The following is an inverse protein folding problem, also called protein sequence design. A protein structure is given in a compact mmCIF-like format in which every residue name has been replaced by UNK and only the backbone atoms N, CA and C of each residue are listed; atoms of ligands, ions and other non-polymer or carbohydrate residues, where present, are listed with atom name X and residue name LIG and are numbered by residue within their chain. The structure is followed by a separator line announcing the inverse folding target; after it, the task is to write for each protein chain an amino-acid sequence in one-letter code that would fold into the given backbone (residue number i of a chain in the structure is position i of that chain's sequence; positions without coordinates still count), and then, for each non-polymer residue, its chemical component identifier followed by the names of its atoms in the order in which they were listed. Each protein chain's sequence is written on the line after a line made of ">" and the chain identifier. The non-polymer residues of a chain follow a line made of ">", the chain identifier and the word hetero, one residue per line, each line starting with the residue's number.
data_IF_020425522463
#
_entry.id   IF_020425522463
#
_cell.length_a   1.000
_cell.length_b   1.000
_cell.length_c   1.000
_cell.angle_alpha   90.00
_cell.angle_beta   90.00
_cell.angle_gamma   90.00
#
_symmetry.space_group_name_H-M   'P 1'
#
loop_
_entity.id
_entity.type
_entity.pdbx_description
1 polymer ?
#
# COMPACT_ATOMS: atom_id res chain seq x y z
N UNK A 1 -30.46 -25.67 10.14
CA UNK A 1 -30.29 -24.07 9.64
C UNK A 1 -29.49 -24.38 8.26
N UNK A 2 -30.30 -24.20 7.24
CA UNK A 2 -30.04 -24.46 6.09
C UNK A 2 -29.23 -23.59 5.52
N UNK A 3 -27.66 -24.88 4.91
CA UNK A 3 -26.68 -24.75 4.05
C UNK A 3 -27.31 -23.73 2.74
N UNK A 4 -26.45 -22.29 2.67
CA UNK A 4 -26.77 -21.25 1.83
C UNK A 4 -25.56 -22.28 0.64
N UNK A 5 -26.42 -22.63 -0.29
CA UNK A 5 -24.84 -23.60 -1.80
C UNK A 5 -24.03 -22.40 -2.01
N UNK A 6 -23.45 -23.11 -2.10
CA UNK A 6 -22.09 -22.15 -2.86
C UNK A 6 -21.97 -22.29 -4.28
N UNK A 7 -23.26 -22.32 -4.77
CA UNK A 7 -23.18 -22.56 -6.33
C UNK A 7 -24.40 -21.81 -6.81
N UNK A 8 -24.89 -20.40 -6.60
CA UNK A 8 -25.02 -19.65 -6.99
C UNK A 8 -24.30 -19.10 -8.11
N UNK A 9 -24.40 -18.92 -9.17
CA UNK A 9 -23.67 -17.46 -9.95
C UNK A 9 -24.02 -16.11 -9.64
N UNK A 10 -23.70 -15.27 -9.07
CA UNK A 10 -23.98 -13.98 -9.01
C UNK A 10 -25.51 -13.53 -9.41
N UNK A 11 -26.39 -13.82 -8.83
CA UNK A 11 -27.69 -13.54 -8.92
C UNK A 11 -28.08 -12.08 -9.40
N UNK A 12 -28.99 -11.60 -10.17
CA UNK A 12 -29.49 -10.75 -10.82
C UNK A 12 -29.56 -9.73 -9.75
N UNK A 13 -29.80 -10.05 -8.24
CA UNK A 13 -30.32 -9.15 -7.12
C UNK A 13 -29.22 -8.52 -6.22
N UNK A 14 -28.00 -8.79 -6.48
CA UNK A 14 -26.69 -8.50 -6.01
C UNK A 14 -26.24 -7.58 -6.94
N UNK A 15 -26.17 -6.16 -6.63
CA UNK A 15 -25.65 -5.27 -7.44
C UNK A 15 -24.16 -5.92 -7.75
N UNK A 16 -24.04 -6.02 -9.12
CA UNK A 16 -22.89 -6.40 -9.87
C UNK A 16 -21.92 -5.38 -10.58
N UNK A 17 -20.68 -5.31 -9.91
CA UNK A 17 -19.77 -4.85 -11.01
C UNK A 17 -18.95 -5.14 -12.02
N UNK A 18 -18.72 -4.46 -12.83
CA UNK A 18 -17.98 -5.09 -13.97
C UNK A 18 -16.36 -4.69 -14.10
N UNK A 19 -15.41 -5.06 -13.78
CA UNK A 19 -13.82 -4.99 -13.66
C UNK A 19 -13.41 -5.29 -14.86
N UNK A 20 -12.41 -3.83 -15.78
CA UNK A 20 -12.10 -4.96 -17.11
C UNK A 20 -10.37 -5.00 -16.33
N UNK A 21 -9.96 -5.78 -16.74
CA UNK A 21 -8.54 -6.48 -16.08
C UNK A 21 -7.84 -6.49 -17.56
N UNK A 22 -6.81 -5.16 -17.48
CA UNK A 22 -5.92 -5.46 -19.13
C UNK A 22 -4.96 -5.95 -18.75
N UNK A 23 -4.45 -6.52 -19.89
CA UNK A 23 -2.75 -7.16 -19.87
C UNK A 23 -1.72 -6.32 -20.69
N UNK A 24 -1.23 -5.28 -20.44
CA UNK A 24 0.07 -4.43 -20.77
C UNK A 24 1.59 -5.19 -20.82
N UNK A 25 1.66 -6.58 -20.04
CA UNK A 25 2.60 -7.21 -20.04
C UNK A 25 3.00 -8.01 -21.26
N UNK A 26 4.29 -8.30 -21.80
CA UNK A 26 4.33 -9.23 -23.40
C UNK A 26 4.25 -10.52 -22.26
N UNK A 27 3.79 -10.88 -21.48
CA UNK A 27 4.01 -12.42 -20.73
C UNK A 27 2.43 -13.06 -21.19
N UNK A 28 2.71 -14.23 -21.59
CA UNK A 28 1.49 -15.37 -22.30
C UNK A 28 1.06 -16.00 -21.09
N UNK A 29 1.76 -15.26 -19.43
CA UNK A 29 0.64 -16.86 -18.40
C UNK A 29 0.64 -15.58 -17.36
N UNK A 30 0.22 -14.45 -17.56
CA UNK A 30 -0.70 -13.81 -16.56
C UNK A 30 -1.75 -14.63 -15.76
N UNK A 31 -2.07 -14.46 -14.73
CA UNK A 31 -3.41 -14.41 -13.92
C UNK A 31 -3.58 -13.60 -12.95
N UNK A 32 -4.83 -13.66 -12.74
CA UNK A 32 -5.55 -12.58 -11.81
C UNK A 32 -5.81 -13.09 -10.48
N UNK A 33 -6.18 -12.50 -9.89
CA UNK A 33 -7.57 -13.45 -8.30
C UNK A 33 -7.69 -12.23 -7.64
N UNK A 34 -9.07 -12.51 -7.83
CA UNK A 34 -9.88 -11.30 -7.15
C UNK A 34 -10.60 -11.88 -5.50
N UNK A 35 -10.53 -11.20 -4.85
CA UNK A 35 -10.47 -11.40 -3.28
C UNK A 35 -11.24 -10.09 -2.43
N UNK A 36 -11.95 -10.75 -1.15
CA UNK A 36 -12.12 -8.90 -0.26
C UNK A 36 -13.43 -10.57 0.46
N UNK A 37 -14.22 -9.31 0.88
CA UNK A 37 -15.27 -9.74 2.40
C UNK A 37 -16.61 -9.16 1.73
N UNK A 38 -17.43 -10.29 1.09
CA UNK A 38 -18.37 -10.27 0.69
C UNK A 38 -19.32 -9.23 1.86
N UNK A 39 -19.86 -8.10 1.34
CA UNK A 39 -20.57 -7.02 2.42
C UNK A 39 -21.80 -7.66 2.68
N UNK A 40 -22.63 -8.32 2.04
CA UNK A 40 -24.02 -9.11 2.26
C UNK A 40 -23.89 -10.36 3.11
N UNK A 41 -22.42 -10.78 3.05
CA UNK A 41 -22.39 -12.37 3.80
C UNK A 41 -21.38 -11.73 5.18
N UNK A 42 -21.11 -10.90 5.15
CA UNK A 42 -19.49 -11.04 5.64
C UNK A 42 -18.17 -11.77 5.49
N UNK A 43 -18.53 -13.09 4.50
CA UNK A 43 -17.71 -14.14 4.49
C UNK A 43 -17.12 -13.49 3.52
N UNK A 44 -15.24 -14.16 3.40
CA UNK A 44 -14.41 -14.35 2.71
C UNK A 44 -14.54 -14.62 1.69
N UNK A 45 -14.47 -14.25 0.84
CA UNK A 45 -14.91 -14.28 -1.11
C UNK A 45 -13.54 -14.06 -1.95
N UNK A 46 -13.50 -15.23 -2.75
CA UNK A 46 -13.10 -15.20 -4.05
C UNK A 46 -13.40 -15.20 -5.04
N UNK A 47 -12.79 -15.09 -6.55
CA UNK A 47 -14.01 -15.06 -7.39
C UNK A 47 -13.09 -16.26 -8.27
N UNK A 48 -13.92 -17.37 -8.59
CA UNK A 48 -13.09 -18.45 -9.48
C UNK A 48 -12.64 -18.36 -10.98
N UNK A 49 -11.64 -19.39 -11.12
CA UNK A 49 -11.14 -18.70 -12.58
C UNK A 49 -11.85 -18.24 -14.00
N UNK A 50 -13.03 -19.01 -13.58
CA UNK A 50 -14.06 -18.13 -15.11
C UNK A 50 -14.42 -16.43 -14.79
N UNK A 51 -14.29 -15.98 -13.80
CA UNK A 51 -14.11 -14.47 -13.70
C UNK A 51 -15.42 -14.37 -13.10
N UNK A 52 -16.42 -14.92 -12.81
CA UNK A 52 -18.09 -14.88 -12.42
C UNK A 52 -18.35 -15.28 -11.83
N UNK A 53 -17.86 -16.60 -11.07
CA UNK A 53 -18.64 -17.56 -10.01
C UNK A 53 -17.92 -16.91 -8.95
N UNK A 54 -18.53 -16.76 -7.47
CA UNK A 54 -18.59 -16.33 -6.57
C UNK A 54 -17.62 -18.00 -5.66
N UNK A 55 -16.74 -17.46 -4.82
CA UNK A 55 -16.41 -19.07 -4.32
C UNK A 55 -16.01 -18.01 -2.72
N UNK A 56 -16.80 -18.99 -1.58
CA UNK A 56 -16.38 -18.38 -0.12
C UNK A 56 -15.78 -20.04 0.38
N UNK A 57 -14.83 -19.98 0.72
CA UNK A 57 -14.02 -20.50 1.56
C UNK A 57 -14.53 -21.24 2.33
N UNK A 58 -14.72 -22.43 3.29
CA UNK A 58 -14.96 -22.92 4.37
C UNK A 58 -13.96 -23.02 5.23
N UNK A 59 -14.19 -22.14 6.80
CA UNK A 59 -13.42 -22.89 8.09
C UNK A 59 -12.79 -23.57 7.66
N UNK A 60 -11.06 -23.78 7.69
CA UNK A 60 -10.94 -25.46 7.61
C UNK A 60 -10.25 -25.93 8.64
N UNK A 61 -10.43 -27.57 8.81
CA UNK A 61 -10.15 -27.73 10.17
C UNK A 61 -8.65 -27.99 10.91
N UNK A 62 -7.75 -27.52 9.89
CA UNK A 62 -6.13 -26.72 10.06
C UNK A 62 -5.42 -25.76 9.38
N UNK A 63 -4.90 -25.42 9.67
CA UNK A 63 -4.11 -23.93 9.49
C UNK A 63 -3.12 -24.76 7.94
N UNK A 64 -2.87 -23.59 7.13
CA UNK A 64 -2.49 -23.54 5.84
C UNK A 64 -2.96 -24.70 4.12
N UNK A 65 -4.50 -25.04 5.02
CA UNK A 65 -5.41 -25.19 3.82
C UNK A 65 -5.35 -24.67 2.32
N UNK A 66 -5.28 -25.42 1.25
CA UNK A 66 -5.32 -24.92 0.08
C UNK A 66 -7.25 -23.86 -0.22
N UNK A 67 -7.01 -23.53 -1.01
CA UNK A 67 -8.23 -23.02 -1.59
C UNK A 67 -8.81 -24.37 -2.65
N UNK A 68 -9.89 -24.58 -2.06
CA UNK A 68 -10.80 -26.14 -2.87
C UNK A 68 -10.79 -25.50 -4.43
N UNK A 69 -11.26 -24.57 -4.54
CA UNK A 69 -11.70 -24.16 -6.08
C UNK A 69 -10.43 -23.48 -7.01
N UNK A 70 -10.62 -23.60 -8.17
CA UNK A 70 -9.10 -22.57 -9.08
C UNK A 70 -9.82 -21.47 -9.17
N UNK A 71 -8.85 -20.47 -8.31
CA UNK A 71 -9.28 -18.92 -8.43
C UNK A 71 -8.20 -18.27 -9.62
N UNK A 72 -7.34 -18.76 -10.20
CA UNK A 72 -6.30 -17.91 -11.32
C UNK A 72 -7.25 -17.72 -12.61
N UNK A 73 -7.90 -16.52 -12.84
CA UNK A 73 -8.23 -16.12 -13.46
C UNK A 73 -7.11 -15.78 -14.95
N UNK A 74 -7.06 -16.63 -16.15
CA UNK A 74 -6.41 -15.92 -16.93
C UNK A 74 -6.56 -14.76 -17.81
N UNK A 75 -5.50 -14.27 -17.79
CA UNK A 75 -5.75 -13.24 -18.94
C UNK A 75 -5.39 -13.38 -20.36
N UNK A 76 -5.52 -12.41 -21.24
CA UNK A 76 -4.97 -12.80 -23.04
C UNK A 76 -3.92 -12.44 -23.09
N UNK A 77 -3.45 -12.45 -24.01
CA UNK A 77 -2.35 -11.78 -24.66
C UNK A 77 -1.80 -9.86 -23.96
N UNK A 78 -0.95 -9.79 -24.50
CA UNK A 78 -0.54 -8.23 -25.17
C UNK A 78 -2.17 -7.31 -25.22
N UNK A 79 -1.97 -6.01 -24.71
CA UNK A 79 -3.46 -5.18 -25.11
C UNK A 79 -5.01 -6.20 -24.59
N UNK A 80 -4.66 -7.07 -24.50
CA UNK A 80 -5.99 -7.78 -23.94
C UNK A 80 -7.23 -7.25 -23.04
N UNK A 81 -8.22 -7.29 -22.86
CA UNK A 81 -9.16 -6.89 -21.56
C UNK A 81 -9.83 -8.49 -21.65
N UNK A 82 -9.74 -8.37 -20.09
CA UNK A 82 -10.87 -9.92 -19.10
C UNK A 82 -11.97 -9.45 -18.62
N UNK A 83 -13.03 -9.53 -18.93
CA UNK A 83 -14.63 -9.45 -18.09
C UNK A 83 -14.34 -10.02 -16.93
N UNK A 84 -14.39 -8.97 -15.38
CA UNK A 84 -14.80 -9.77 -14.54
C UNK A 84 -16.54 -9.40 -13.69
N UNK A 85 -16.83 -10.32 -13.15
CA UNK A 85 -17.65 -10.13 -11.98
C UNK A 85 -17.75 -9.18 -10.46
N UNK A 86 -17.87 -9.16 -10.29
CA UNK A 86 -18.06 -8.91 -8.72
C UNK A 86 -19.73 -8.55 -7.60
N UNK A 87 -19.46 -8.99 -6.73
CA UNK A 87 -20.98 -8.55 -5.47
C UNK A 87 -20.01 -6.84 -4.83
N UNK A 88 -20.85 -6.35 -4.09
CA UNK A 88 -20.33 -5.73 -3.35
C UNK A 88 -19.14 -6.29 -2.02
N UNK A 89 -18.24 -5.65 -2.90
CA UNK A 89 -17.19 -6.21 -1.69
C UNK A 89 -16.22 -4.92 -0.92
N UNK A 90 -15.67 -5.01 0.30
CA UNK A 90 -14.77 -4.42 0.46
C UNK A 90 -13.61 -5.07 1.05
N UNK A 91 -12.53 -4.58 1.64
CA UNK A 91 -11.31 -5.09 1.91
C UNK A 91 -10.75 -5.30 0.17
N UNK A 92 -11.31 -5.02 -0.36
CA UNK A 92 -11.14 -6.12 -1.89
C UNK A 92 -9.12 -5.69 -2.52
N UNK A 93 -8.83 -6.77 -2.93
CA UNK A 93 -7.68 -6.85 -3.70
C UNK A 93 -7.91 -7.77 -4.81
N UNK A 94 -7.35 -7.17 -5.86
CA UNK A 94 -7.08 -7.76 -7.43
C UNK A 94 -5.62 -8.16 -7.40
N UNK A 95 -5.37 -9.12 -7.22
CA UNK A 95 -3.48 -9.54 -7.61
C UNK A 95 -3.33 -9.91 -8.84
N UNK A 96 -2.11 -9.40 -9.29
CA UNK A 96 -1.96 -9.85 -10.63
C UNK A 96 -0.75 -10.54 -10.69
N UNK A 97 -0.41 -11.58 -11.61
CA UNK A 97 1.42 -12.55 -11.38
C UNK A 97 1.31 -12.74 -12.65
N UNK A 98 2.55 -13.04 -13.05
CA UNK A 98 3.46 -13.46 -14.15
C UNK A 98 3.77 -14.94 -13.70
N UNK A 99 2.99 -15.94 -13.61
CA UNK A 99 2.74 -17.20 -13.27
C UNK A 99 1.57 -17.36 -12.70
N UNK A 100 1.68 -18.01 -11.04
CA UNK A 100 0.23 -18.13 -10.27
C UNK A 100 0.83 -18.37 -9.29
N UNK A 101 -0.23 -17.53 -7.83
CA UNK A 101 -0.13 -17.20 -6.79
C UNK A 101 -0.83 -18.02 -5.88
N UNK A 102 -0.34 -19.11 -5.31
CA UNK A 102 -0.57 -19.75 -3.82
C UNK A 102 -1.34 -19.47 -2.42
N UNK A 103 -2.48 -19.70 -2.88
CA UNK A 103 -2.93 -19.07 -1.20
C UNK A 103 -3.45 -19.76 -0.29
N UNK A 104 -3.28 -20.10 1.02
CA UNK A 104 -3.80 -20.81 2.06
C UNK A 104 -4.73 -20.04 2.76
N UNK A 105 -5.36 -21.07 3.71
CA UNK A 105 -6.46 -20.31 4.72
C UNK A 105 -6.24 -21.30 5.96
N UNK A 106 -6.20 -20.33 6.95
CA UNK A 106 -6.15 -20.77 8.40
C UNK A 106 -7.19 -21.04 9.19
N UNK A 107 -7.00 -21.61 10.10
CA UNK A 107 -8.53 -22.11 10.78
C UNK A 107 -9.21 -20.58 11.84
N UNK A 108 -9.70 -20.32 11.52
CA UNK A 108 -9.68 -18.77 12.63
C UNK A 108 -11.29 -18.63 13.12
N UNK A 109 -11.53 -18.32 14.26
CA UNK A 109 -12.44 -18.23 15.03
C UNK A 109 -13.58 -17.73 14.30
N UNK A 110 -14.01 -19.04 13.89
CA UNK A 110 -15.56 -19.31 13.34
C UNK A 110 -15.42 -19.58 12.16
N UNK A 111 -14.18 -18.75 11.30
CA UNK A 111 -14.38 -18.28 9.88
C UNK A 111 -12.86 -18.69 9.16
N UNK A 112 -12.82 -18.97 8.12
CA UNK A 112 -11.58 -18.85 7.19
C UNK A 112 -11.07 -18.04 7.79
N UNK A 113 -9.44 -17.75 8.07
CA UNK A 113 -8.60 -16.65 7.74
C UNK A 113 -8.03 -16.96 6.75
N UNK A 114 -7.98 -15.67 5.63
CA UNK A 114 -6.76 -15.41 4.63
C UNK A 114 -5.31 -15.44 5.27
N UNK A 115 -4.49 -16.78 4.20
CA UNK A 115 -2.86 -16.04 4.47
C UNK A 115 -2.71 -15.67 3.19
N UNK A 116 -2.58 -14.37 3.42
CA UNK A 116 -2.09 -13.14 1.78
C UNK A 116 -0.27 -13.50 1.70
N UNK A 117 -0.34 -13.44 0.02
CA UNK A 117 0.97 -13.37 0.03
C UNK A 117 1.85 -12.53 0.51
N UNK A 118 3.48 -13.37 0.85
CA UNK A 118 4.23 -12.34 1.74
C UNK A 118 5.46 -11.78 0.71
N UNK A 119 5.72 -10.51 0.56
CA UNK A 119 6.68 -10.21 -0.39
C UNK A 119 7.88 -10.18 0.19
N UNK A 120 8.08 -11.00 0.87
CA UNK A 120 9.45 -10.56 2.09
C UNK A 120 9.91 -11.78 2.44
N UNK A 121 9.02 -13.16 2.58
CA UNK A 121 9.26 -13.88 3.61
C UNK A 121 9.90 -14.97 2.47
N UNK A 122 11.23 -15.58 3.13
CA UNK A 122 11.81 -16.84 2.34
C UNK A 122 11.16 -17.76 2.71
N UNK A 123 11.64 -18.93 1.37
CA UNK A 123 11.08 -19.95 1.51
C UNK A 123 9.26 -20.07 1.33
N UNK A 124 8.62 -19.18 1.39
CA UNK A 124 7.31 -18.55 0.84
C UNK A 124 7.23 -19.30 -0.73
N UNK A 125 5.96 -20.13 -0.97
CA UNK A 125 5.95 -20.61 -2.79
C UNK A 125 5.77 -19.39 -3.73
N UNK A 126 5.25 -18.06 -2.86
CA UNK A 126 4.72 -16.90 -3.70
C UNK A 126 6.52 -16.14 -3.64
N UNK A 127 7.74 -16.59 -2.89
CA UNK A 127 8.60 -15.79 -3.10
C UNK A 127 9.27 -15.65 -4.93
N UNK A 128 9.32 -16.81 -5.48
CA UNK A 128 10.39 -16.37 -6.62
C UNK A 128 8.98 -15.71 -8.15
N UNK A 129 8.41 -15.37 -8.01
CA UNK A 129 7.06 -15.31 -8.44
C UNK A 129 6.64 -13.38 -8.71
N UNK A 130 6.91 -13.07 -9.84
CA UNK A 130 6.39 -10.83 -10.01
C UNK A 130 5.07 -11.18 -10.06
N UNK A 131 4.87 -10.39 -9.03
CA UNK A 131 3.12 -10.12 -8.61
C UNK A 131 3.07 -8.77 -7.39
N UNK A 132 1.67 -8.40 -8.14
CA UNK A 132 1.16 -7.42 -6.79
C UNK A 132 -0.26 -6.86 -7.46
N UNK A 133 -0.56 -6.16 -6.29
CA UNK A 133 -1.75 -5.94 -6.40
C UNK A 133 -2.61 -4.38 -6.15
N UNK A 134 -3.85 -4.28 -6.77
CA UNK A 134 -4.58 -3.49 -6.60
C UNK A 134 -5.37 -3.27 -5.16
N UNK A 135 -5.68 -2.32 -4.66
CA UNK A 135 -6.81 -2.56 -3.84
C UNK A 135 -8.54 -2.18 -4.23
N UNK A 136 -9.59 -2.50 -3.57
CA UNK A 136 -10.88 -1.60 -3.78
C UNK A 136 -11.65 -1.78 -2.82
N UNK A 137 -12.76 -0.88 -2.80
CA UNK A 137 -14.40 -1.11 -2.03
C UNK A 137 -14.85 -0.63 -3.44
N UNK A 138 -16.22 -1.96 -3.38
CA UNK A 138 -17.21 -1.81 -3.85
C UNK A 138 -18.37 -1.44 -3.05
N UNK A 139 -19.11 -0.24 -2.32
CA UNK A 139 -19.97 -0.84 -1.48
C UNK A 139 -21.49 -0.19 -1.90
N UNK A 140 -22.67 -0.25 -1.34
CA UNK A 140 -23.74 0.22 -2.05
C UNK A 140 -23.57 1.50 -2.66
N UNK A 141 -22.59 2.48 -2.04
CA UNK A 141 -22.96 4.07 -2.46
C UNK A 141 -21.50 4.38 -3.67
N UNK A 142 -20.33 3.83 -3.57
CA UNK A 142 -19.32 4.04 -4.06
C UNK A 142 -18.20 2.79 -4.39
N UNK A 143 -17.52 3.13 -5.74
CA UNK A 143 -16.45 2.91 -5.92
C UNK A 143 -15.25 3.56 -5.56
N UNK A 144 -14.10 2.73 -4.87
CA UNK A 144 -12.80 3.59 -4.59
C UNK A 144 -11.90 2.25 -4.75
N UNK A 145 -10.84 2.63 -5.53
CA UNK A 145 -9.42 1.47 -5.66
C UNK A 145 -8.71 2.48 -5.52
N UNK A 146 -7.47 2.10 -5.45
CA UNK A 146 -5.94 2.72 -4.89
C UNK A 146 -4.84 1.43 -5.35
N UNK A 147 -3.70 1.90 -6.23
CA UNK A 147 -2.38 1.59 -6.08
C UNK A 147 -1.43 1.64 -4.73
N UNK A 148 -0.65 1.10 -4.03
CA UNK A 148 -0.23 1.22 -2.72
C UNK A 148 1.14 0.50 -3.08
N UNK A 149 2.37 1.29 -2.45
CA UNK A 149 3.45 0.87 -2.37
C UNK A 149 4.29 0.57 -1.02
N UNK A 150 3.13 0.82 -0.15
CA UNK A 150 4.01 0.51 1.42
C UNK A 150 4.19 -0.67 1.94
N UNK A 151 4.17 -1.58 1.51
CA UNK A 151 4.67 -3.10 1.49
C UNK A 151 5.63 -3.42 0.89
N UNK A 152 5.56 -3.06 -0.83
CA UNK A 152 6.70 -3.25 -1.27
C UNK A 152 6.03 -2.81 -2.91
N UNK A 153 6.88 -2.17 -4.07
CA UNK A 153 7.34 -2.06 -4.99
C UNK A 153 6.99 -3.61 -6.02
N UNK A 154 5.68 -4.12 -6.58
CA UNK A 154 5.60 -4.99 -7.40
C UNK A 154 5.27 -4.50 -8.90
N UNK A 155 4.84 -5.85 -9.38
CA UNK A 155 4.51 -5.87 -11.07
C UNK A 155 3.46 -3.89 -11.08
N UNK A 156 4.26 -3.27 -12.48
CA UNK A 156 3.37 -2.24 -11.98
C UNK A 156 1.84 -2.53 -12.46
N UNK A 157 0.95 -1.45 -11.95
CA UNK A 157 -0.41 -1.17 -11.86
C UNK A 157 -1.04 0.01 -12.15
N UNK A 158 -1.78 0.00 -12.79
CA UNK A 158 -2.60 1.29 -13.32
C UNK A 158 -4.31 1.29 -12.81
N UNK A 159 -4.82 2.38 -12.83
CA UNK A 159 -5.94 2.15 -12.79
C UNK A 159 -6.46 3.28 -13.47
N UNK A 160 -7.91 3.09 -13.93
CA UNK A 160 -8.89 4.35 -14.63
C UNK A 160 -10.27 3.78 -14.28
N UNK A 161 -11.01 5.11 -14.23
CA UNK A 161 -12.12 4.59 -13.29
C UNK A 161 -13.01 5.55 -14.23
N UNK A 162 -14.09 5.32 -15.23
CA UNK A 162 -15.76 6.24 -15.49
C UNK A 162 -16.52 5.93 -14.97
N UNK A 163 -16.84 7.34 -14.72
CA UNK A 163 -18.57 7.52 -14.28
C UNK A 163 -19.60 8.13 -14.72
N UNK A 164 -20.18 7.72 -14.55
CA UNK A 164 -21.67 8.21 -15.61
C UNK A 164 -21.98 9.34 -15.72
N UNK A 165 -21.54 10.26 -15.14
CA UNK A 165 -20.89 11.92 -15.40
C UNK A 165 -20.22 11.61 -16.84
N UNK A 166 -19.49 10.81 -17.31
CA UNK A 166 -18.89 11.03 -18.27
C UNK A 166 -17.12 11.48 -17.96
N UNK A 167 -16.81 11.54 -16.32
CA UNK A 167 -15.67 11.75 -15.81
C UNK A 167 -14.60 10.68 -16.10
N UNK A 168 -13.08 10.55 -16.18
CA UNK A 168 -12.30 9.75 -16.15
C UNK A 168 -11.56 10.03 -15.34
N UNK A 169 -10.95 9.33 -14.39
CA UNK A 169 -10.03 9.38 -13.38
C UNK A 169 -9.11 8.48 -13.67
N UNK A 170 -7.44 8.44 -13.64
CA UNK A 170 -6.33 7.82 -13.57
C UNK A 170 -5.34 7.55 -13.09
N UNK A 171 -5.05 6.66 -12.66
CA UNK A 171 -3.45 6.76 -11.88
C UNK A 171 -2.52 5.80 -12.57
N UNK A 172 -1.27 6.25 -12.77
CA UNK A 172 -0.96 5.92 -13.78
C UNK A 172 0.33 5.15 -13.34
N UNK A 173 0.56 4.74 -12.20
CA UNK A 173 1.01 3.79 -11.36
C UNK A 173 2.68 3.89 -12.03
N UNK A 174 3.55 2.95 -11.95
CA UNK A 174 4.65 2.53 -12.45
C UNK A 174 4.64 2.62 -13.93
N UNK A 175 5.72 2.90 -14.79
CA UNK A 175 6.36 2.50 -15.81
C UNK A 175 6.25 0.56 -16.39
N UNK A 176 6.63 -0.13 -17.60
CA UNK A 176 6.33 -1.36 -17.55
C UNK A 176 8.36 -1.52 -16.61
N UNK A 177 9.12 -0.73 -16.79
CA UNK A 177 11.02 -0.91 -16.35
C UNK A 177 10.62 -0.41 -14.91
N UNK A 178 9.62 0.34 -14.23
CA UNK A 178 9.55 0.70 -12.80
C UNK A 178 10.10 0.11 -11.88
N UNK A 179 10.10 -1.23 -11.87
CA UNK A 179 10.90 -2.34 -10.98
C UNK A 179 12.22 -2.40 -10.86
N UNK A 180 12.52 -2.40 -11.97
CA UNK A 180 13.82 -2.41 -12.45
C UNK A 180 14.85 -1.28 -11.70
N UNK A 181 14.31 -0.23 -12.37
CA UNK A 181 14.43 1.50 -12.24
C UNK A 181 14.40 1.50 -11.01
N UNK A 182 13.49 1.26 -9.90
CA UNK A 182 13.34 1.45 -8.28
C UNK A 182 14.62 0.23 -7.69
N UNK A 183 14.58 -1.06 -8.20
CA UNK A 183 15.59 -1.51 -7.60
C UNK A 183 17.18 -1.27 -7.70
N UNK A 184 17.48 -0.74 -9.25
CA UNK A 184 18.83 -0.11 -9.25
C UNK A 184 19.18 0.91 -8.95
N UNK A 185 18.11 2.40 -8.68
CA UNK A 185 18.53 2.75 -7.73
C UNK A 185 18.51 2.66 -6.14
N UNK A 186 17.52 1.96 -5.34
CA UNK A 186 18.09 1.39 -4.32
C UNK A 186 19.11 0.94 -3.92
N UNK A 187 19.84 0.34 -4.83
CA UNK A 187 21.42 -0.73 -5.26
C UNK A 187 22.20 0.34 -5.12
N UNK A 188 21.90 1.80 -6.32
CA UNK A 188 22.92 2.96 -5.83
C UNK A 188 22.71 3.68 -4.89
N UNK A 189 21.80 3.88 -4.28
CA UNK A 189 21.93 4.45 -2.95
C UNK A 189 22.80 3.53 -1.56
N UNK A 190 22.36 2.56 -1.89
CA UNK A 190 22.81 1.86 -0.78
C UNK A 190 24.90 1.15 -1.14
N UNK A 191 25.21 2.13 -1.62
CA UNK A 191 26.62 2.70 -1.82
C UNK A 191 27.12 3.62 -0.72
N UNK A 192 26.15 4.37 -1.00
CA UNK A 192 26.68 5.90 -0.15
C UNK A 192 25.86 6.35 1.15
N UNK A 193 24.75 5.37 1.13
CA UNK A 193 23.65 5.84 2.33
C UNK A 193 22.70 5.27 3.01
N UNK A 194 23.68 4.10 3.27
CA UNK A 194 23.38 2.75 4.00
C UNK A 194 22.86 1.41 3.25
N UNK A 195 22.33 0.48 3.94
CA UNK A 195 22.47 -0.66 3.20
C UNK A 195 20.90 -1.14 2.09
N UNK A 196 21.01 0.15 1.52
CA UNK A 196 19.28 -0.29 1.04
C UNK A 196 19.34 -0.95 -0.13
N UNK A 197 20.28 -1.76 -0.53
CA UNK A 197 20.56 -3.00 -1.37
C UNK A 197 19.60 -3.90 -1.07
N UNK A 198 19.90 -3.84 0.63
CA UNK A 198 19.36 -5.22 1.21
C UNK A 198 17.12 -5.41 1.16
N UNK A 199 16.59 -4.59 0.38
CA UNK A 199 15.25 -3.84 -0.50
C UNK A 199 14.77 -4.57 -0.93
N UNK A 200 15.94 -5.01 -1.88
CA UNK A 200 15.89 -5.31 -3.33
C UNK A 200 15.83 -7.07 -3.57
N UNK A 201 14.55 -7.59 -3.98
CA UNK A 201 14.19 -8.61 -3.67
C UNK A 201 14.72 -9.38 -4.96
N UNK A 202 15.47 -10.38 -5.24
CA UNK A 202 15.55 -11.12 -6.61
C UNK A 202 15.10 -12.44 -6.48
N UNK A 203 14.92 -13.27 -7.78
CA UNK A 203 14.59 -14.42 -8.26
C UNK A 203 16.11 -15.27 -7.83
N UNK A 204 15.92 -16.59 -7.94
CA UNK A 204 17.15 -17.65 -7.50
C UNK A 204 17.71 -17.55 -8.75
N UNK A 205 17.34 -17.17 -9.79
CA UNK A 205 18.09 -16.38 -11.18
C UNK A 205 18.86 -15.20 -10.78
N UNK A 206 18.19 -14.39 -10.04
CA UNK A 206 19.06 -13.11 -10.40
C UNK A 206 17.97 -12.17 -11.04
N UNK A 207 16.90 -12.25 -10.93
CA UNK A 207 16.01 -11.36 -11.56
C UNK A 207 15.51 -10.20 -10.88
N UNK A 208 14.99 -9.07 -10.82
CA UNK A 208 14.57 -8.07 -10.10
C UNK A 208 13.16 -8.40 -10.00
N UNK A 209 12.68 -9.19 -8.93
CA UNK A 209 10.91 -9.41 -8.78
C UNK A 209 10.49 -8.21 -7.86
N UNK A 210 11.16 -7.53 -6.96
CA UNK A 210 10.46 -6.57 -6.21
C UNK A 210 11.21 -6.08 -5.50
N UNK A 211 10.94 -4.31 -4.93
CA UNK A 211 11.57 -3.87 -3.97
C UNK A 211 11.10 -3.52 -2.84
N UNK A 212 11.12 -4.27 -1.38
CA UNK A 212 10.27 -4.05 -0.20
C UNK A 212 10.31 -3.21 0.31
N UNK A 213 9.67 -2.66 1.50
CA UNK A 213 9.65 -1.24 2.48
C UNK A 213 11.05 -1.93 3.50
N UNK A 214 11.35 -0.41 3.87
CA UNK A 214 12.44 -0.69 4.84
C UNK A 214 11.81 -1.56 5.97
N UNK A 215 10.63 -1.16 6.70
CA UNK A 215 10.54 -1.75 8.03
C UNK A 215 10.16 -3.19 7.53
N UNK A 216 9.59 -3.61 6.56
CA UNK A 216 9.66 -4.96 5.97
C UNK A 216 10.95 -5.52 5.69
N UNK A 217 12.41 -4.60 5.32
CA UNK A 217 13.81 -4.98 5.36
C UNK A 217 14.51 -5.61 6.49
N UNK A 218 13.72 -4.44 7.78
CA UNK A 218 14.19 -4.50 9.26
C UNK A 218 13.46 -6.06 9.92
N UNK A 219 12.66 -6.29 9.41
CA UNK A 219 11.64 -7.80 9.72
C UNK A 219 12.52 -8.83 9.24
N UNK A 220 13.46 -8.54 7.82
CA UNK A 220 13.65 -9.76 7.36
C UNK A 220 15.36 -9.93 7.27
N UNK A 221 15.92 -8.85 7.96
CA UNK A 221 17.36 -8.89 8.18
C UNK A 221 17.65 -8.06 9.54
N UNK A 222 17.61 -8.73 11.02
CA UNK A 222 17.42 -7.86 12.10
C UNK A 222 18.83 -7.21 11.93
N UNK A 223 19.04 -5.65 12.59
CA UNK A 223 19.70 -5.13 12.55
C UNK A 223 19.66 -3.71 11.78
N UNK A 224 19.16 -4.16 10.28
CA UNK A 224 18.60 -3.00 9.09
C UNK A 224 18.77 -1.95 9.35
N UNK A 225 19.03 -0.93 9.38
CA UNK A 225 19.24 0.18 9.88
C UNK A 225 18.90 0.94 11.38
N UNK A 226 19.91 0.24 11.92
CA UNK A 226 20.20 0.75 13.84
C UNK A 226 20.56 1.56 13.83
N UNK A 227 19.72 2.83 14.41
CA UNK A 227 20.28 4.37 14.71
C UNK A 227 20.46 4.85 13.47
N UNK A 228 20.00 4.37 12.35
CA UNK A 228 20.18 5.55 10.75
C UNK A 228 19.18 6.66 11.21
N UNK A 229 18.36 7.19 12.02
CA UNK A 229 17.28 8.54 12.25
C UNK A 229 17.87 8.94 13.39
N UNK A 230 19.19 8.71 14.33
CA UNK A 230 19.13 8.91 15.40
C UNK A 230 19.67 10.50 15.79
N UNK A 231 20.56 10.24 14.65
CA UNK A 231 21.22 11.80 14.74
C UNK A 231 20.44 12.67 14.06
N UNK A 232 19.59 12.48 13.25
CA UNK A 232 18.18 13.36 12.48
C UNK A 232 17.43 13.70 13.85
N UNK A 233 16.60 12.67 14.37
CA UNK A 233 15.80 12.09 15.67
C UNK A 233 16.61 13.87 16.88
N UNK A 234 18.29 13.48 17.20
CA UNK A 234 18.48 14.32 18.09
C UNK A 234 18.83 15.86 17.25
N UNK A 235 19.10 16.03 16.24
CA UNK A 235 18.96 17.73 15.75
C UNK A 235 17.69 18.35 15.71
N UNK A 236 16.63 17.37 15.76
CA UNK A 236 15.29 17.81 15.37
C UNK A 236 14.62 18.41 16.74
N UNK A 237 15.21 17.57 17.89
CA UNK A 237 15.07 17.74 19.82
C UNK A 237 15.36 18.77 19.89
N UNK A 238 17.19 18.84 19.37
CA UNK A 238 17.79 20.39 19.55
C UNK A 238 17.17 21.45 18.98
N UNK A 239 16.74 21.48 17.88
CA UNK A 239 15.93 22.55 17.04
C UNK A 239 14.62 22.99 17.89
N UNK A 240 13.85 22.02 18.21
CA UNK A 240 12.67 22.16 18.55
C UNK A 240 13.08 22.73 20.46
N UNK A 241 13.71 22.64 20.97
CA UNK A 241 13.70 23.29 22.20
C UNK A 241 13.66 24.92 22.56
N UNK A 242 14.48 25.79 21.60
CA UNK A 242 14.45 26.87 20.73
C UNK A 242 13.73 27.20 20.35
N UNK A 243 12.93 26.26 19.36
CA UNK A 243 11.99 27.19 18.21
C UNK A 243 10.95 26.40 18.33
N UNK A 244 9.49 27.00 17.78
CA UNK A 244 8.23 26.77 18.25
C UNK A 244 7.98 25.72 16.52
N UNK A 245 7.36 23.97 17.19
CA UNK A 245 7.04 23.70 16.00
C UNK A 245 5.51 23.73 15.69
N UNK A 246 5.42 24.19 14.47
CA UNK A 246 3.56 24.46 14.04
C UNK A 246 3.24 23.33 13.61
N UNK A 247 2.12 22.72 13.93
CA UNK A 247 1.12 21.82 13.28
C UNK A 247 0.23 21.71 13.50
N UNK A 248 0.21 22.03 12.11
CA UNK A 248 -1.67 22.26 11.17
C UNK A 248 -2.10 21.02 11.26
N UNK A 249 -3.33 21.15 12.19
CA UNK A 249 -3.78 19.71 12.06
C UNK A 249 -5.19 20.43 11.22
N UNK A 250 -6.30 19.21 10.57
CA UNK A 250 -7.37 20.40 9.55
C UNK A 250 -8.20 19.59 11.20
N UNK A 251 -8.54 18.84 11.95
CA UNK A 251 -9.09 18.89 13.00
C UNK A 251 -9.35 19.88 13.97
N UNK A 252 -8.38 20.33 14.28
CA UNK A 252 -8.06 21.63 15.98
C UNK A 252 -6.96 22.69 15.07
N UNK A 253 -6.59 23.34 13.72
CA UNK A 253 -6.10 23.75 13.21
C UNK A 253 -5.21 23.95 13.72
N UNK A 254 -3.81 25.18 14.20
CA UNK A 254 -2.75 25.01 14.44
C UNK A 254 -2.09 24.82 15.80
N UNK A 255 -1.47 24.19 15.76
CA UNK A 255 -1.13 23.57 17.43
C UNK A 255 0.68 24.13 17.06
N UNK A 256 0.82 24.22 18.56
CA UNK A 256 2.39 24.85 18.60
C UNK A 256 3.33 23.87 19.65
N UNK A 257 4.40 23.26 18.95
CA UNK A 257 4.90 22.48 19.57
C UNK A 257 6.41 22.90 20.13
N UNK A 258 6.95 22.15 21.24
CA UNK A 258 8.16 22.56 22.15
C UNK A 258 8.76 21.81 22.73
N UNK A 259 10.19 20.82 22.56
CA UNK A 259 10.51 20.16 23.05
C UNK A 259 11.15 20.61 24.76
N UNK A 260 10.12 20.07 25.71
CA UNK A 260 10.77 20.07 27.14
C UNK A 260 11.04 18.91 27.68
N UNK A 261 11.87 19.07 28.86
CA UNK A 261 12.39 17.80 29.17
C UNK A 261 12.83 16.85 28.49
N UNK A 262 13.05 17.00 27.48
CA UNK A 262 13.65 15.93 26.77
C UNK A 262 11.99 15.25 25.94
N UNK A 263 10.88 15.32 25.81
CA UNK A 263 9.73 15.22 25.13
C UNK A 263 9.42 16.44 24.46
N UNK A 264 8.79 16.07 23.19
CA UNK A 264 8.28 16.88 21.93
C UNK A 264 6.47 17.12 22.86
N UNK A 265 6.23 18.25 22.92
CA UNK A 265 5.04 18.74 23.57
C UNK A 265 4.47 19.51 22.37
N UNK A 266 3.12 19.12 21.78
CA UNK A 266 2.21 19.57 21.31
C UNK A 266 0.77 19.49 21.54
N UNK A 267 0.51 21.12 21.94
CA UNK A 267 -1.10 20.85 22.46
C UNK A 267 -0.84 20.27 23.54
N UNK A 268 -2.04 19.24 24.42
CA UNK A 268 -1.89 18.24 25.32
C UNK A 268 -1.07 17.39 25.30
N UNK A 269 -0.52 16.82 24.15
CA UNK A 269 0.07 15.43 23.69
C UNK A 269 1.42 15.81 23.57
N UNK A 270 2.18 14.71 24.28
CA UNK A 270 3.65 14.47 24.68
C UNK A 270 4.13 13.17 23.57
N UNK A 271 5.19 13.48 22.95
CA UNK A 271 5.81 12.74 22.03
C UNK A 271 7.53 12.06 22.42
N UNK A 272 7.63 10.95 22.79
CA UNK A 272 9.31 10.89 22.85
C UNK A 272 9.85 11.02 21.49
N UNK A 273 11.55 10.33 21.80
CA UNK A 273 12.25 10.56 20.78
C UNK A 273 11.54 9.10 19.64
N UNK A 274 11.18 9.51 18.47
CA UNK A 274 11.34 8.00 17.96
C UNK A 274 12.47 7.12 17.45
N UNK A 275 12.65 5.77 17.21
CA UNK A 275 13.64 5.15 16.98
C UNK A 275 13.29 5.23 15.22
N UNK A 276 14.48 4.62 14.56
CA UNK A 276 14.53 4.00 12.99
C UNK A 276 13.07 3.52 12.89
N UNK A 277 13.08 2.51 13.71
CA UNK A 277 11.76 1.77 13.50
C UNK A 277 10.22 2.25 13.18
N UNK A 278 10.30 2.98 14.88
CA UNK A 278 8.88 3.46 14.71
C UNK A 278 8.47 5.10 13.31
N UNK A 279 9.49 5.61 12.58
CA UNK A 279 10.13 6.30 11.76
C UNK A 279 9.20 5.67 10.26
N UNK A 280 10.08 4.45 10.07
CA UNK A 280 9.42 3.10 8.95
C UNK A 280 8.58 2.86 8.97
N UNK A 281 8.03 2.58 10.61
CA UNK A 281 6.87 1.42 10.58
C UNK A 281 5.19 2.33 10.74
N UNK A 282 5.45 4.00 11.25
CA UNK A 282 4.43 4.86 11.68
C UNK A 282 3.34 3.94 12.63
N UNK A 283 3.86 3.02 13.66
CA UNK A 283 2.88 2.18 14.21
C UNK A 283 3.48 2.05 15.44
N UNK A 284 4.43 2.10 15.64
CA UNK A 284 5.05 1.69 17.39
C UNK A 284 5.52 3.06 17.98
N UNK A 285 6.31 3.07 19.01
CA UNK A 285 6.41 4.16 20.10
C UNK A 285 5.82 5.15 19.71
N UNK A 286 6.33 6.67 19.79
CA UNK A 286 5.61 7.96 19.92
C UNK A 286 4.44 7.76 19.00
N UNK A 287 4.22 6.57 17.81
CA UNK A 287 3.33 6.99 16.77
C UNK A 287 2.72 5.47 17.12
N UNK A 288 2.51 5.13 18.08
CA UNK A 288 1.60 4.17 18.23
C UNK A 288 0.05 4.54 18.17
N UNK A 289 -0.73 4.09 17.57
CA UNK A 289 -1.96 4.89 17.14
C UNK A 289 -3.16 4.77 18.10
N UNK A 290 -2.65 4.87 19.33
CA UNK A 290 -3.06 5.01 20.67
C UNK A 290 -3.68 6.65 21.59
N UNK A 291 -4.36 6.68 22.33
CA UNK A 291 -4.54 7.57 22.98
C UNK A 291 -5.46 8.82 22.31
N UNK A 292 -5.50 10.05 22.89
CA UNK A 292 -6.76 10.89 22.42
C UNK A 292 -6.75 11.42 21.16
N UNK A 293 -8.44 11.66 20.40
CA UNK A 293 -7.93 12.07 19.32
C UNK A 293 -7.32 13.09 19.01
N UNK A 294 -6.87 13.73 19.54
CA UNK A 294 -5.74 15.46 19.39
C UNK A 294 -4.40 14.31 18.77
N UNK A 295 -4.19 13.54 19.44
CA UNK A 295 -3.17 12.85 19.63
C UNK A 295 -2.79 11.91 17.88
N UNK A 296 -4.20 11.35 17.45
CA UNK A 296 -4.26 10.63 16.65
C UNK A 296 -4.30 11.79 15.29
N UNK A 297 -4.58 12.63 15.46
CA UNK A 297 -4.79 13.75 14.23
C UNK A 297 -3.19 13.97 14.33
N UNK A 298 -2.34 14.69 15.33
CA UNK A 298 -0.56 14.82 15.25
C UNK A 298 0.19 13.88 14.46
N UNK A 299 -0.56 12.30 14.90
CA UNK A 299 0.90 11.23 14.60
C UNK A 299 0.96 11.44 12.81
N UNK A 300 0.04 11.17 12.05
CA UNK A 300 0.66 11.56 10.57
C UNK A 300 1.39 12.42 10.09
N UNK A 301 1.13 13.64 10.61
CA UNK A 301 2.24 14.40 10.24
C UNK A 301 3.28 14.32 11.03
N UNK A 302 3.79 13.89 12.25
CA UNK A 302 4.90 14.14 12.51
C UNK A 302 5.84 12.61 11.60
N UNK A 303 4.80 11.76 11.47
CA UNK A 303 5.16 10.20 10.46
C UNK A 303 5.58 10.35 9.27
N UNK A 304 4.62 11.73 8.79
CA UNK A 304 5.36 11.72 7.46
C UNK A 304 6.56 13.18 7.49
N UNK A 305 6.69 13.70 8.48
CA UNK A 305 7.90 14.74 8.52
C UNK A 305 9.29 13.98 8.87
N UNK A 306 8.85 12.93 9.53
CA UNK A 306 10.06 12.16 9.74
C UNK A 306 10.76 11.79 8.43
N UNK A 307 9.70 11.14 7.59
CA UNK A 307 9.99 10.20 6.41
C UNK A 307 10.51 11.10 5.22
N UNK A 308 9.87 12.19 5.32
CA UNK A 308 10.30 13.25 4.15
C UNK A 308 11.46 14.11 4.54
N UNK A 309 11.85 13.70 5.79
CA UNK A 309 12.87 14.63 6.02
C UNK A 309 13.21 16.14 6.63
N UNK A 310 11.58 16.64 6.61
CA UNK A 310 11.12 18.35 6.54
C UNK A 310 11.48 18.53 7.66
N UNK A 311 11.52 18.08 8.95
CA UNK A 311 11.38 18.75 10.42
C UNK A 311 12.89 19.79 10.31
N UNK A 312 14.23 19.25 10.15
CA UNK A 312 15.16 20.36 9.61
C UNK A 312 15.16 21.33 9.09
N UNK A 313 14.10 21.23 8.52
CA UNK A 313 14.25 22.35 6.71
C UNK A 313 13.20 23.57 7.01
N UNK A 314 12.07 22.89 7.66
CA UNK A 314 11.22 23.64 8.18
C UNK A 314 10.77 23.72 9.60
N UNK A 315 9.65 24.93 10.00
CA UNK A 315 9.31 25.11 11.15
C UNK A 315 7.47 24.55 10.89
N UNK A 316 6.88 24.33 10.34
CA UNK A 316 5.74 23.86 9.78
C UNK A 316 5.40 22.37 9.52
N UNK A 317 4.55 21.62 9.95
CA UNK A 317 3.93 19.90 9.83
C UNK A 317 2.18 20.76 9.26
N UNK A 318 1.84 19.91 8.24
CA UNK A 318 3.24 19.69 6.61
C UNK A 318 3.85 20.79 6.45
N UNK A 319 4.66 20.34 5.29
CA UNK A 319 5.85 21.43 4.93
C UNK A 319 5.04 22.21 3.98
N UNK A 320 5.06 23.43 4.02
CA UNK A 320 4.26 24.12 3.23
C UNK A 320 4.58 24.68 1.60
N UNK A 321 5.99 24.60 1.24
CA UNK A 321 7.01 23.91 0.52
C UNK A 321 6.75 23.11 -0.33
N UNK A 322 6.41 21.34 0.74
CA UNK A 322 5.62 20.07 0.06
C UNK A 322 6.60 19.76 -0.49
N UNK A 323 6.37 19.12 -2.00
CA UNK A 323 7.44 18.08 -2.34
C UNK A 323 8.95 19.03 -3.07
N UNK A 324 8.97 20.00 -2.69
CA UNK A 324 10.27 20.87 -3.14
C UNK A 324 11.12 20.56 -2.07
N UNK A 325 10.86 20.68 -0.82
CA UNK A 325 11.30 20.13 0.29
C UNK A 325 11.65 18.41 0.97
N UNK A 326 10.75 17.89 0.40
CA UNK A 326 10.49 16.59 0.58
C UNK A 326 12.35 15.53 -0.04
N UNK A 327 12.66 15.22 1.03
CA UNK A 327 13.77 13.77 0.86
C UNK A 327 15.27 14.54 0.56
N UNK A 328 15.71 16.06 1.08
CA UNK A 328 16.42 16.70 0.67
C UNK A 328 17.17 16.60 1.48
N UNK A 329 17.30 15.89 2.96
CA UNK A 329 18.36 15.85 4.04
C UNK A 329 19.04 14.57 3.56
N UNK A 330 20.78 14.27 4.54
CA UNK A 330 20.74 13.25 3.87
C UNK A 330 20.21 11.83 4.80
N UNK A 331 19.83 12.26 5.50
CA UNK A 331 19.25 11.23 6.56
C UNK A 331 17.21 10.76 5.94
N UNK A 332 16.91 10.40 5.23
CA UNK A 332 15.65 10.37 4.87
C UNK A 332 15.25 9.02 4.37
N UNK A 333 13.95 8.64 4.00
CA UNK A 333 13.35 7.63 3.53
C UNK A 333 13.80 7.37 1.83
N UNK A 334 15.00 7.02 1.69
CA UNK A 334 15.74 6.68 0.48
C UNK A 334 14.53 5.71 -0.43
N UNK A 335 13.58 4.84 -0.08
CA UNK A 335 12.75 4.24 -0.45
C UNK A 335 11.61 4.50 -1.11
N UNK A 336 10.97 5.49 -0.18
CA UNK A 336 9.52 6.50 -0.85
C UNK A 336 10.45 7.45 -1.90
N UNK A 337 11.31 7.86 -1.56
CA UNK A 337 12.30 8.92 -2.67
C UNK A 337 12.04 8.32 -3.66
N UNK A 338 12.91 6.98 -3.98
CA UNK A 338 13.08 6.60 -4.92
C UNK A 338 11.65 6.22 -5.79
N UNK A 339 10.78 5.70 -4.92
CA UNK A 339 9.66 5.31 -5.52
C UNK A 339 8.74 6.75 -6.17
N UNK A 340 8.25 7.59 -5.70
CA UNK A 340 7.98 8.64 -6.30
C UNK A 340 8.99 9.57 -7.55
N UNK A 341 9.88 9.39 -6.99
CA UNK A 341 10.88 9.80 -8.61
C UNK A 341 10.82 8.71 -9.33
N UNK A 342 10.47 7.75 -9.32
CA UNK A 342 10.06 6.64 -10.97
C UNK A 342 8.49 6.49 -10.94
N UNK A 343 7.79 7.35 -10.33
CA UNK A 343 6.60 7.01 -10.48
C UNK A 343 6.00 8.59 -11.26
N UNK A 344 5.28 8.54 -12.38
CA UNK A 344 5.21 9.80 -13.45
C UNK A 344 4.25 11.18 -12.88
N UNK A 345 3.09 9.92 -12.17
CA UNK A 345 2.04 11.51 -11.73
C UNK A 345 2.69 11.41 -10.45
N UNK A 346 3.91 10.64 -9.88
CA UNK A 346 4.40 11.09 -8.19
C UNK A 346 3.30 10.15 -7.35
N UNK A 347 2.19 9.73 -7.78
CA UNK A 347 0.92 9.60 -6.74
C UNK A 347 0.92 7.59 -6.05
N UNK A 348 0.94 7.10 -4.87
CA UNK A 348 0.82 6.39 -4.52
C UNK A 348 1.25 6.20 -2.90
N UNK A 349 1.12 5.57 -1.85
CA UNK A 349 1.33 5.44 -0.62
C UNK A 349 2.66 4.82 -0.88
N UNK A 350 3.65 5.56 -0.82
CA UNK A 350 5.37 4.94 -0.23
C UNK A 350 5.41 4.38 1.82
N UNK A 351 4.77 5.22 2.39
CA UNK A 351 4.54 4.80 3.80
C UNK A 351 3.43 5.05 4.18
N UNK A 352 3.02 4.92 5.09
CA UNK A 352 1.51 4.68 6.08
C UNK A 352 0.61 6.38 5.53
N UNK A 353 1.48 7.09 5.90
CA UNK A 353 1.09 8.69 6.04
C UNK A 353 1.33 9.87 4.79
N UNK A 354 1.42 9.03 3.69
CA UNK A 354 1.95 9.69 2.61
C UNK A 354 1.08 10.33 1.80
N UNK A 355 -0.46 10.54 1.73
CA UNK A 355 -1.19 11.13 1.70
C UNK A 355 -1.05 12.65 2.57
N UNK A 356 -0.48 13.10 3.70
CA UNK A 356 0.21 14.03 4.71
C UNK A 356 0.21 15.24 3.63
N UNK A 357 -0.14 16.38 3.58
CA UNK A 357 0.13 17.19 2.61
C UNK A 357 -0.45 18.57 3.14
N UNK A 358 0.25 19.78 2.21
CA UNK A 358 -0.24 20.90 2.87
C UNK A 358 -1.31 21.29 2.16
N UNK A 359 -2.61 22.14 2.79
CA UNK A 359 -3.85 22.40 2.40
C UNK A 359 -3.82 22.89 0.75
N UNK A 360 -4.75 22.54 -0.30
CA UNK A 360 -4.59 23.02 -1.94
C UNK A 360 -3.53 22.27 -2.25
N UNK A 361 -2.55 21.15 -1.85
CA UNK A 361 -2.25 20.26 -2.78
C UNK A 361 -2.78 19.49 -3.33
N UNK A 362 -2.43 18.92 -4.88
CA UNK A 362 -2.53 17.59 -5.54
C UNK A 362 -2.42 16.46 -4.99
N UNK A 363 -3.45 15.83 -5.27
CA UNK A 363 -4.07 14.61 -4.13
C UNK A 363 -2.57 13.64 -4.51
N UNK A 364 -1.74 13.11 -3.60
CA UNK A 364 -1.27 11.77 -3.35
C UNK A 364 -1.75 10.44 -3.50
N UNK A 365 -2.36 10.42 -3.51
CA UNK A 365 -3.58 8.92 -3.11
C UNK A 365 -3.16 8.70 -4.51
N UNK A 366 -2.70 6.87 -4.12
CA UNK A 366 -2.39 6.29 -6.19
C UNK A 366 -4.29 5.93 -6.32
N UNK A 367 -5.62 6.90 -5.77
CA UNK A 367 -6.52 6.25 -6.10
C UNK A 367 -7.35 7.06 -6.87
N UNK A 368 -8.61 6.02 -7.50
CA UNK A 368 -9.54 6.48 -7.97
C UNK A 368 -10.46 6.56 -7.31
N UNK A 369 -11.88 7.21 -7.00
CA UNK A 369 -13.16 6.68 -6.22
C UNK A 369 -14.51 7.77 -7.10
N UNK A 370 -15.36 6.78 -7.24
CA UNK A 370 -17.01 7.53 -7.69
C UNK A 370 -18.02 7.10 -6.72
N UNK A 371 -18.91 8.00 -6.58
CA UNK A 371 -20.07 7.55 -6.17
C UNK A 371 -21.35 6.76 -7.40
N UNK A 372 -20.95 7.02 -8.45
CA UNK A 372 -21.96 6.91 -9.49
C UNK A 372 -20.66 6.08 -10.48
N UNK A 373 -20.18 4.95 -10.75
CA UNK A 373 -18.86 4.28 -11.11
C UNK A 373 -19.61 3.92 -12.18
N UNK A 374 -19.02 3.44 -13.62
CA UNK A 374 -19.74 2.76 -14.59
C UNK A 374 -18.42 1.98 -14.91
N UNK A 375 -17.23 2.22 -15.24
CA UNK A 375 -15.90 1.47 -15.63
C UNK A 375 -14.93 1.64 -14.75
N UNK A 376 -14.39 0.00 -14.12
CA UNK A 376 -12.97 -0.02 -13.47
C UNK A 376 -12.10 -1.07 -14.31
N UNK A 377 -11.10 -0.02 -15.07
CA UNK A 377 -10.31 -0.60 -15.58
C UNK A 377 -8.69 -1.08 -14.71
N UNK A 378 -8.60 -2.08 -14.58
CA UNK A 378 -7.04 -1.96 -13.22
C UNK A 378 -6.23 -3.20 -14.57
N UNK A 379 -4.94 -2.08 -15.13
CA UNK A 379 -3.81 -2.54 -15.83
C UNK A 379 -2.98 -3.13 -15.46
N UNK A 380 -2.62 -4.19 -15.83
CA UNK A 380 -0.65 -5.11 -15.38
C UNK A 380 0.10 -4.53 -16.29
N UNK A 381 1.41 -4.34 -15.83
CA UNK A 381 2.02 -4.33 -16.91
C UNK A 381 3.04 -2.53 -17.33
N UNK A 382 2.34 -2.06 -16.77
CA UNK A 382 2.85 -0.54 -17.39
C UNK A 382 1.76 0.17 -17.94
N UNK A 383 1.64 1.69 -18.38
CA UNK A 383 1.39 1.90 -19.01
C UNK A 383 1.74 2.56 -20.58
#
# INVERSE_FOLDING_TARGET
>A
MGSKNNQEVLNRDQAQFQIHLRNTTGADNVHAYVTGTDIQRGDLFFLRADGKTPYYPKNPSSNGAPLEHDCAIKLGSLDSTTLVTIPHLESGRIYFVIGKLVFSLNNGNGAPALVTPSPFELGSKNYDVKWSFAEFTWNTENMYANISFQDYVGLPIALTLKTASGNTQHVAGLAADGVLTVCKKLEYVGHDHGDWAKLVMKSKQGEYLRAITPYNGMQLYPGLFDGYYDKYVDKVWEKYQDNPLLVNTVATGKLTGHVENGELKIGGETFTKPSTADIFGNNSGPFANVGSEERKAIIPLLCAAFNRSTLLKDHEVPDPDGRQDYYKDTVTNYYAKVVHEVLPDGRGYAFAYDDVQPEGAKDQSGRVHSGSPEELVVTVGGH
#
